data_IF_391367144679
#
_entry.id   IF_391367144679
#
_cell.length_a   1.000
_cell.length_b   1.000
_cell.length_c   1.000
_cell.angle_alpha   90.00
_cell.angle_beta   90.00
_cell.angle_gamma   90.00
#
_symmetry.space_group_name_H-M   'P 1'
#
loop_
_entity.id
_entity.type
_entity.pdbx_description
1 polymer ?
#
# COMPACT_ATOMS: atom_id res chain seq x y z
N UNK A 1 -1.55 21.96 -3.62
CA UNK A 1 -0.61 20.48 -3.86
C UNK A 1 -1.55 19.39 -2.75
N UNK A 2 -2.00 18.29 -3.18
CA UNK A 2 -2.70 17.51 -2.25
C UNK A 2 -1.50 16.48 -1.83
N UNK A 3 -1.52 16.22 -0.82
CA UNK A 3 -0.31 15.38 0.05
C UNK A 3 -0.64 14.38 1.05
N UNK A 4 -0.83 12.99 0.99
CA UNK A 4 -1.13 12.03 1.74
C UNK A 4 0.49 12.27 3.25
N UNK A 5 -0.52 12.23 4.15
CA UNK A 5 0.27 12.06 5.63
C UNK A 5 0.17 10.74 5.86
N UNK A 6 1.34 9.88 6.21
CA UNK A 6 1.31 8.58 6.47
C UNK A 6 1.26 8.39 7.98
N UNK A 7 1.00 7.90 8.75
CA UNK A 7 0.80 7.39 10.17
C UNK A 7 2.28 7.27 10.88
N UNK A 8 3.20 7.35 10.12
CA UNK A 8 4.30 7.58 10.39
C UNK A 8 5.23 8.74 10.26
N UNK A 9 4.34 9.38 10.28
CA UNK A 9 4.60 11.04 9.69
C UNK A 9 5.40 11.22 8.16
N UNK A 10 5.40 10.58 7.81
CA UNK A 10 6.21 10.59 6.22
C UNK A 10 4.67 11.24 5.49
N UNK A 11 5.58 12.45 4.65
CA UNK A 11 4.75 12.98 3.41
C UNK A 11 5.04 12.75 2.04
N UNK A 12 3.71 12.16 1.39
CA UNK A 12 3.66 12.03 -0.05
C UNK A 12 3.14 13.02 -1.12
N UNK A 13 3.74 13.61 -1.47
CA UNK A 13 2.80 14.29 -2.60
C UNK A 13 2.13 13.67 -4.27
N UNK A 14 1.35 13.61 -3.62
CA UNK A 14 0.21 13.00 -5.00
C UNK A 14 0.37 13.51 -6.18
N UNK A 15 0.91 15.25 -6.31
CA UNK A 15 0.68 15.89 -7.65
C UNK A 15 1.82 15.08 -8.36
N UNK A 16 2.60 13.94 -7.79
CA UNK A 16 3.91 13.38 -8.11
C UNK A 16 3.51 11.55 -8.97
N UNK A 17 2.02 11.29 -8.68
CA UNK A 17 1.55 10.19 -8.91
C UNK A 17 1.47 10.24 -10.54
N UNK A 18 1.50 9.26 -11.14
CA UNK A 18 0.35 9.40 -12.55
C UNK A 18 -0.98 9.18 -12.52
N UNK A 19 -1.15 9.31 -13.90
CA UNK A 19 -2.85 9.84 -13.83
C UNK A 19 -3.24 8.24 -13.89
N UNK A 20 -2.83 6.85 -14.02
CA UNK A 20 -3.12 5.71 -13.88
C UNK A 20 -3.00 5.57 -12.31
N UNK A 21 -1.78 5.60 -11.68
CA UNK A 21 -1.70 5.96 -10.02
C UNK A 21 -2.70 6.23 -8.69
N UNK A 22 -3.33 7.62 -9.67
CA UNK A 22 -4.33 8.44 -9.32
C UNK A 22 -5.45 7.82 -8.90
N UNK A 23 -5.62 7.46 -10.45
CA UNK A 23 -7.16 6.95 -10.38
C UNK A 23 -6.88 5.45 -9.54
N UNK A 24 -6.05 4.71 -9.54
CA UNK A 24 -5.87 3.55 -8.69
C UNK A 24 -5.91 4.21 -7.02
N UNK A 25 -5.43 4.75 -6.58
CA UNK A 25 -5.51 5.18 -5.23
C UNK A 25 -6.85 5.84 -4.80
N UNK A 26 -7.88 6.37 -5.92
CA UNK A 26 -9.07 7.04 -5.78
C UNK A 26 -9.81 5.72 -5.46
N UNK A 27 -9.66 4.65 -6.39
CA UNK A 27 -10.22 3.16 -5.98
C UNK A 27 -9.85 2.58 -4.47
N UNK A 28 -8.83 2.59 -4.37
CA UNK A 28 -8.34 2.05 -2.89
C UNK A 28 -9.23 3.23 -1.79
N UNK A 29 -9.27 4.54 -2.06
CA UNK A 29 -10.05 5.18 -1.03
C UNK A 29 -10.95 4.76 -1.40
N UNK A 30 -11.79 4.70 -1.78
CA UNK A 30 -13.17 4.17 -2.23
C UNK A 30 -13.54 3.04 -1.60
N UNK A 31 -12.74 1.94 -2.04
CA UNK A 31 -12.68 0.78 -0.76
C UNK A 31 -12.92 0.61 0.61
N UNK A 32 -11.99 1.61 0.73
CA UNK A 32 -12.12 1.50 2.23
C UNK A 32 -12.98 2.20 2.48
N UNK A 33 -13.66 3.10 2.24
CA UNK A 33 -15.26 4.08 2.68
C UNK A 33 -16.17 3.22 2.30
N UNK A 34 -16.40 1.91 1.75
CA UNK A 34 -17.26 1.12 1.81
C UNK A 34 -17.30 -0.04 2.82
N UNK A 35 -16.05 0.05 3.37
CA UNK A 35 -15.80 -0.84 5.17
C UNK A 35 -15.20 -2.23 4.18
N UNK A 36 -14.68 -2.36 3.12
CA UNK A 36 -14.03 -3.92 2.52
C UNK A 36 -13.08 -4.10 3.95
N UNK A 37 -13.14 -5.63 3.95
CA UNK A 37 -12.51 -6.43 4.76
C UNK A 37 -10.66 -6.09 4.83
N UNK A 38 -9.45 -6.22 5.39
CA UNK A 38 -8.29 -5.74 5.49
C UNK A 38 -7.84 -6.68 4.47
N UNK A 39 -8.10 -8.08 4.53
CA UNK A 39 -7.46 -9.67 3.20
C UNK A 39 -8.06 -8.87 2.07
N UNK A 40 -8.95 -8.12 2.03
CA UNK A 40 -9.93 -7.78 0.58
C UNK A 40 -8.97 -6.70 0.18
N UNK A 41 -8.85 -5.70 0.88
CA UNK A 41 -7.94 -4.61 0.64
C UNK A 41 -6.49 -5.09 -0.10
N UNK A 42 -5.78 -5.47 0.97
CA UNK A 42 -4.57 -6.35 0.62
C UNK A 42 -4.73 -7.03 -1.00
N UNK A 43 -5.31 -7.88 -1.21
CA UNK A 43 -5.37 -8.96 -1.91
C UNK A 43 -5.85 -7.74 -3.52
N UNK A 44 -6.75 -6.73 -3.28
CA UNK A 44 -6.67 -5.40 -4.28
C UNK A 44 -5.08 -4.87 -5.05
N UNK A 45 -5.17 -4.42 -3.72
CA UNK A 45 -3.78 -3.51 -4.09
C UNK A 45 -2.85 -4.18 -5.09
N UNK A 46 -2.15 -5.51 -4.05
CA UNK A 46 -1.01 -6.71 -4.37
C UNK A 46 -1.14 -7.04 -5.62
N UNK A 47 -2.84 -7.27 -6.15
CA UNK A 47 -3.17 -8.13 -7.64
C UNK A 47 -2.02 -7.80 -8.67
N UNK A 48 -1.70 -8.25 -9.27
CA UNK A 48 -0.47 -8.66 -9.86
C UNK A 48 -0.81 -7.75 -11.32
N UNK A 49 -2.28 -7.15 -12.10
CA UNK A 49 -2.39 -6.31 -12.38
C UNK A 49 -2.48 -4.68 -11.73
N UNK A 50 -1.89 -4.71 -10.57
CA UNK A 50 -2.15 -3.38 -9.82
C UNK A 50 -0.65 -2.78 -10.25
N UNK A 51 -1.07 -0.70 -10.35
CA UNK A 51 -0.21 -0.33 -11.56
C UNK A 51 0.93 -0.61 -10.31
N UNK A 52 1.32 -0.52 -9.03
CA UNK A 52 2.01 -0.75 -8.52
C UNK A 52 3.43 -1.60 -8.99
N UNK A 53 3.09 -2.47 -9.95
CA UNK A 53 3.71 -3.62 -10.25
C UNK A 53 4.27 -2.82 -11.81
N UNK A 54 4.28 -1.82 -12.09
CA UNK A 54 4.99 -1.45 -13.60
C UNK A 54 5.41 0.03 -13.74
N UNK A 55 6.41 0.40 -14.11
CA UNK A 55 6.81 1.56 -14.42
C UNK A 55 5.71 3.05 -14.65
N UNK A 56 5.85 3.79 -13.87
CA UNK A 56 4.37 4.72 -13.54
C UNK A 56 3.09 4.36 -14.25
N UNK A 57 3.13 3.12 -13.28
CA UNK A 57 1.59 3.17 -13.60
C UNK A 57 1.12 1.75 -14.78
N UNK A 58 2.02 2.22 -15.69
CA UNK A 58 1.56 1.92 -17.17
C UNK A 58 2.31 0.18 -17.68
N UNK A 59 1.17 -0.82 -18.32
CA UNK A 59 1.83 -2.24 -18.13
C UNK A 59 3.07 -1.95 -19.56
N UNK A 60 3.00 -1.59 -20.41
CA UNK A 60 3.93 -0.93 -21.55
C UNK A 60 5.08 -0.60 -21.34
N UNK A 61 5.26 0.33 -20.23
CA UNK A 61 6.17 0.84 -19.55
C UNK A 61 7.06 -0.40 -18.89
N UNK A 62 6.93 -1.15 -18.61
CA UNK A 62 7.84 -2.30 -17.98
C UNK A 62 7.32 -2.95 -16.80
N UNK A 63 7.62 -3.65 -15.97
CA UNK A 63 7.08 -4.20 -14.81
C UNK A 63 8.32 -3.98 -13.99
N UNK A 64 7.97 -3.65 -13.09
CA UNK A 64 9.08 -3.39 -11.94
C UNK A 64 9.58 -4.63 -10.95
N UNK A 65 10.86 -4.58 -10.26
CA UNK A 65 11.40 -5.19 -9.21
C UNK A 65 10.57 -5.21 -7.92
N UNK A 66 10.35 -6.33 -7.01
CA UNK A 66 10.13 -6.45 -5.81
C UNK A 66 10.52 -5.34 -4.85
N UNK A 67 11.77 -5.35 -4.91
CA UNK A 67 12.66 -4.07 -4.42
C UNK A 67 12.27 -2.29 -5.07
N UNK A 68 12.11 -2.32 -6.48
CA UNK A 68 11.43 -0.57 -6.90
C UNK A 68 10.08 -0.73 -6.37
N UNK A 69 9.50 -1.91 -6.59
CA UNK A 69 7.87 -1.78 -6.11
C UNK A 69 7.74 -1.01 -4.82
N UNK A 70 8.78 -1.45 -3.59
CA UNK A 70 8.38 -1.16 -2.29
C UNK A 70 9.09 -0.08 -1.79
N UNK A 71 9.85 0.67 -3.14
CA UNK A 71 10.44 1.93 -2.80
C UNK A 71 9.13 3.10 -3.63
N UNK A 72 8.39 2.51 -4.43
CA UNK A 72 7.70 3.40 -5.67
C UNK A 72 6.23 4.06 -4.32
N UNK A 73 5.78 5.04 -4.54
CA UNK A 73 4.96 6.33 -3.49
C UNK A 73 3.90 5.64 -3.58
N UNK A 74 3.11 5.19 -4.78
CA UNK A 74 1.53 4.70 -4.73
C UNK A 74 1.49 3.14 -3.76
N UNK A 75 2.58 2.48 -3.90
CA UNK A 75 2.88 1.34 -2.83
C UNK A 75 3.07 1.64 -1.45
N UNK A 76 3.99 2.71 -1.12
CA UNK A 76 3.94 3.00 0.33
C UNK A 76 2.58 4.02 0.64
N UNK A 77 1.80 4.29 0.42
CA UNK A 77 0.55 4.72 0.60
C UNK A 77 -0.26 3.86 0.96
N UNK A 78 -0.24 3.12 -0.14
CA UNK A 78 -1.23 1.39 -0.13
C UNK A 78 -0.74 1.04 0.89
N UNK A 79 0.04 0.82 1.22
CA UNK A 79 0.71 -0.26 2.38
C UNK A 79 0.36 0.30 3.98
N UNK A 80 0.51 1.90 4.00
CA UNK A 80 0.29 2.74 4.87
C UNK A 80 -1.80 2.98 5.34
N UNK A 81 -1.98 2.92 4.38
CA UNK A 81 -3.76 2.52 3.91
C UNK A 81 -3.97 1.25 4.44
N UNK A 82 -3.41 0.05 4.24
CA UNK A 82 -3.69 -1.45 4.15
C UNK A 82 -3.10 -1.20 6.09
N UNK A 83 -2.47 -1.15 6.63
CA UNK A 83 -1.73 -0.87 7.88
C UNK A 83 -3.13 -0.11 9.15
N UNK A 84 -3.87 1.09 8.45
CA UNK A 84 -4.89 1.67 9.16
C UNK A 84 -5.59 0.54 9.14
N UNK A 85 -6.58 0.22 8.28
CA UNK A 85 -7.48 -0.31 8.33
C UNK A 85 -7.14 -1.43 9.05
N UNK A 86 -6.26 -2.58 9.29
CA UNK A 86 -5.64 -3.74 9.95
C UNK A 86 -6.14 -3.13 11.18
N UNK A 87 -5.33 -2.32 11.60
CA UNK A 87 -5.23 -1.57 12.89
C UNK A 87 -6.87 -1.57 13.51
N UNK A 88 -7.99 -0.73 12.58
CA UNK A 88 -9.20 -0.16 12.71
C UNK A 88 -10.34 -1.72 12.98
N UNK A 89 -9.60 -2.78 12.22
CA UNK A 89 -10.28 -3.48 12.50
C UNK A 89 -9.87 -5.02 12.98
N UNK A 90 -8.84 -4.80 13.85
CA UNK A 90 -8.18 -5.07 14.91
C UNK A 90 -7.45 -6.80 14.34
N UNK A 91 -6.75 -6.80 12.83
CA UNK A 91 -6.27 -7.47 12.50
C UNK A 91 -4.98 -7.22 12.87
N UNK A 92 -4.70 -6.22 12.96
CA UNK A 92 -3.20 -5.63 13.24
C UNK A 92 -2.86 -4.99 15.05
N UNK A 93 -2.23 -4.76 15.52
CA UNK A 93 -1.87 -4.23 16.41
C UNK A 93 -0.64 -3.19 16.46
N UNK A 94 -0.92 -1.99 17.11
CA UNK A 94 0.08 -0.73 17.12
C UNK A 94 0.83 -1.50 17.87
N UNK A 95 2.28 -1.19 18.06
CA UNK A 95 2.85 -1.79 18.75
C UNK A 95 3.31 -1.41 20.17
N UNK A 96 2.72 -2.41 20.80
CA UNK A 96 3.62 -2.04 22.46
C UNK A 96 5.12 -1.91 22.31
N UNK A 97 5.66 -1.90 23.08
CA UNK A 97 7.38 -1.83 23.35
C UNK A 97 8.18 -3.42 22.93
N UNK A 98 7.03 -4.49 22.91
CA UNK A 98 8.13 -5.58 22.46
C UNK A 98 7.76 -5.85 21.14
N UNK A 99 7.62 -5.39 20.31
CA UNK A 99 8.41 -5.03 18.70
C UNK A 99 8.24 -6.78 17.90
N UNK A 100 6.99 -6.74 17.19
CA UNK A 100 6.54 -7.02 15.81
C UNK A 100 6.23 -5.82 15.00
N UNK A 101 6.94 -5.38 13.86
CA UNK A 101 6.69 -4.29 12.86
C UNK A 101 5.75 -4.97 11.70
N UNK A 102 5.48 -4.27 11.72
CA UNK A 102 4.63 -4.34 9.93
C UNK A 102 5.56 -4.95 8.86
N UNK A 103 6.77 -4.70 9.06
CA UNK A 103 7.81 -5.27 8.30
C UNK A 103 8.59 -6.71 8.61
N UNK A 104 8.49 -6.81 9.81
CA UNK A 104 8.35 -8.48 10.32
C UNK A 104 7.04 -9.23 9.87
N UNK A 105 5.94 -8.78 10.14
CA UNK A 105 5.40 -9.61 9.24
C UNK A 105 5.22 -10.06 7.25
N UNK A 106 5.95 -9.05 7.48
CA UNK A 106 6.60 -8.87 5.86
C UNK A 106 7.67 -9.48 5.48
N UNK A 107 8.03 -9.99 6.42
CA UNK A 107 9.35 -10.77 6.26
C UNK A 107 9.43 -12.12 6.76
N UNK A 108 8.19 -12.41 7.48
CA UNK A 108 7.55 -13.73 7.31
C UNK A 108 6.76 -14.41 6.09
N UNK A 109 6.22 -13.36 5.36
CA UNK A 109 5.51 -13.55 3.88
C UNK A 109 6.58 -14.03 2.64
N UNK A 110 8.21 -13.24 3.21
CA UNK A 110 9.13 -13.60 2.34
C UNK A 110 9.83 -14.77 2.60
N UNK A 111 9.48 -15.37 3.79
CA UNK A 111 10.41 -16.38 4.22
C UNK A 111 9.72 -17.94 3.41
N UNK A 112 8.34 -17.55 3.30
CA UNK A 112 7.61 -18.95 2.67
C UNK A 112 6.94 -20.21 3.83
N UNK A 113 5.89 -19.60 4.00
CA UNK A 113 4.62 -20.99 3.90
C UNK A 113 4.50 -21.38 3.11
#
# INVERSE_FOLDING_TARGET
METYMSRRGEAFDLGALTETEQAFLEQARHLIAQGVAWETFQRFYLDKRSPIWFVGGEPQAGRLENTRVMRSRLYRILQDMAGNLGLEQGYLRERGPSGLSLDACLEEIRLGC
#
